data_IF_913848983535
#
_entry.id   IF_913848983535
#
_cell.length_a   1.000
_cell.length_b   1.000
_cell.length_c   1.000
_cell.angle_alpha   90.00
_cell.angle_beta   90.00
_cell.angle_gamma   90.00
#
_symmetry.space_group_name_H-M   'P 1'
#
loop_
_entity.id
_entity.type
_entity.pdbx_description
1 polymer ?
#
# COMPACT_ATOMS: atom_id res chain seq x y z
N UNK A 1 64.40 -28.12 -30.75
CA UNK A 1 62.95 -28.71 -30.72
C UNK A 1 62.57 -28.36 -29.83
N UNK A 2 61.11 -27.93 -30.39
CA UNK A 2 60.03 -27.42 -28.96
C UNK A 2 59.94 -26.18 -28.93
N UNK A 3 58.58 -25.60 -29.65
CA UNK A 3 57.64 -24.99 -28.81
C UNK A 3 57.61 -23.56 -28.51
N UNK A 4 57.72 -22.42 -29.27
CA UNK A 4 56.79 -21.70 -29.53
C UNK A 4 55.73 -21.67 -28.45
N UNK A 5 55.71 -20.16 -27.66
CA UNK A 5 54.16 -19.64 -26.85
C UNK A 5 53.52 -18.82 -28.03
N UNK A 6 52.57 -19.33 -27.67
CA UNK A 6 51.28 -18.03 -28.27
C UNK A 6 50.67 -17.20 -27.45
N UNK A 7 51.09 -16.08 -27.62
CA UNK A 7 50.15 -14.62 -27.66
C UNK A 7 48.59 -14.40 -26.92
N UNK A 8 48.33 -13.94 -26.07
CA UNK A 8 47.32 -13.06 -25.21
C UNK A 8 46.10 -12.30 -26.40
N UNK A 9 44.94 -12.84 -26.86
CA UNK A 9 44.47 -12.25 -26.95
C UNK A 9 43.00 -11.89 -25.95
N UNK A 10 42.61 -10.26 -26.01
CA UNK A 10 41.37 -9.71 -25.39
C UNK A 10 40.24 -9.91 -26.20
N UNK A 11 39.28 -10.82 -25.06
CA UNK A 11 38.07 -10.45 -25.88
C UNK A 11 37.06 -9.71 -24.88
N UNK A 12 36.57 -8.42 -25.84
CA UNK A 12 35.47 -7.87 -25.51
C UNK A 12 34.17 -8.43 -25.24
N UNK A 13 34.03 -7.62 -24.28
CA UNK A 13 32.43 -8.26 -23.94
C UNK A 13 31.44 -7.05 -23.99
N UNK A 14 30.70 -7.47 -25.28
CA UNK A 14 28.98 -6.96 -25.59
C UNK A 14 28.25 -7.06 -24.54
N UNK A 15 27.74 -6.06 -24.44
CA UNK A 15 26.18 -6.06 -23.35
C UNK A 15 25.16 -6.88 -24.11
N UNK A 16 24.58 -7.78 -23.10
CA UNK A 16 23.47 -8.74 -23.24
C UNK A 16 22.08 -8.14 -23.07
N UNK A 17 21.41 -7.90 -23.85
CA UNK A 17 19.85 -7.36 -24.05
C UNK A 17 18.98 -7.79 -23.61
N UNK A 18 18.23 -7.35 -22.54
CA UNK A 18 17.09 -7.98 -22.18
C UNK A 18 15.66 -7.91 -22.56
N UNK A 19 15.39 -8.79 -23.88
CA UNK A 19 14.16 -9.20 -24.19
C UNK A 19 13.74 -10.19 -24.47
N UNK A 20 13.59 -11.31 -23.37
CA UNK A 20 12.99 -12.90 -23.29
C UNK A 20 12.29 -12.87 -21.97
N UNK A 21 10.84 -12.67 -22.09
CA UNK A 21 9.80 -13.07 -21.07
C UNK A 21 8.41 -12.57 -21.43
N UNK A 22 7.94 -12.69 -22.90
CA UNK A 22 6.78 -12.06 -22.84
C UNK A 22 6.35 -13.52 -23.64
N UNK A 23 5.69 -14.46 -23.06
CA UNK A 23 4.51 -15.30 -24.23
C UNK A 23 3.68 -16.82 -23.07
N UNK A 24 2.89 -16.38 -22.21
CA UNK A 24 1.92 -17.78 -22.05
C UNK A 24 0.61 -17.15 -21.47
N UNK A 25 -0.89 -17.74 -21.97
CA UNK A 25 -2.05 -16.83 -21.35
C UNK A 25 -2.60 -15.52 -22.15
N UNK A 26 -2.96 -16.03 -23.75
CA UNK A 26 -4.87 -15.70 -23.97
C UNK A 26 -5.14 -16.91 -24.65
N UNK A 27 -6.38 -17.22 -23.96
CA UNK A 27 -7.54 -17.59 -24.56
C UNK A 27 -8.85 -18.22 -23.58
N UNK A 28 -9.85 -18.09 -23.64
CA UNK A 28 -10.84 -18.20 -23.47
C UNK A 28 -11.86 -18.25 -21.60
N UNK A 29 -12.71 -17.46 -21.85
CA UNK A 29 -13.96 -17.45 -22.38
C UNK A 29 -14.89 -16.58 -22.31
N UNK A 30 -15.89 -16.17 -23.29
CA UNK A 30 -16.85 -14.91 -23.50
C UNK A 30 -18.25 -15.99 -23.75
N UNK A 31 -19.23 -15.99 -22.96
CA UNK A 31 -20.86 -16.41 -23.52
C UNK A 31 -21.31 -17.26 -22.70
N UNK A 32 -22.29 -16.54 -21.70
CA UNK A 32 -23.64 -17.19 -21.87
C UNK A 32 -24.55 -16.39 -21.01
N UNK A 33 -24.93 -15.34 -21.64
CA UNK A 33 -26.14 -14.34 -21.09
C UNK A 33 -27.23 -15.33 -21.95
N UNK A 34 -28.91 -15.81 -21.04
CA UNK A 34 -29.86 -15.49 -21.33
C UNK A 34 -31.05 -16.34 -20.64
N UNK A 35 -31.64 -15.42 -19.86
CA UNK A 35 -33.44 -15.45 -19.62
C UNK A 35 -34.14 -16.49 -19.38
N UNK A 36 -34.82 -16.65 -17.99
CA UNK A 36 -35.86 -16.83 -17.96
C UNK A 36 -36.76 -16.72 -16.55
N UNK A 37 -37.82 -15.78 -16.72
CA UNK A 37 -38.61 -15.42 -15.88
C UNK A 37 -40.35 -16.30 -15.50
N UNK A 38 -40.87 -16.72 -14.97
CA UNK A 38 -41.88 -17.08 -14.61
C UNK A 38 -41.94 -18.63 -14.43
N UNK A 39 -42.54 -18.81 -13.15
CA UNK A 39 -44.14 -19.07 -12.89
C UNK A 39 -44.43 -18.86 -11.46
N UNK A 40 -45.49 -18.63 -10.98
CA UNK A 40 -46.06 -18.22 -9.70
C UNK A 40 -46.67 -19.77 -8.53
N UNK A 41 -47.23 -19.34 -7.51
CA UNK A 41 -47.87 -19.47 -6.46
C UNK A 41 -47.86 -21.11 -6.00
N UNK A 42 -48.08 -21.16 -4.94
CA UNK A 42 -48.68 -21.89 -4.00
C UNK A 42 -48.53 -23.16 -3.41
N UNK A 43 -48.04 -23.22 -2.39
CA UNK A 43 -47.92 -24.08 -1.33
C UNK A 43 -47.42 -23.90 0.37
N UNK A 44 -48.18 -23.45 1.44
CA UNK A 44 -48.11 -23.88 2.72
C UNK A 44 -47.14 -22.28 3.44
N UNK A 45 -47.98 -21.36 4.15
CA UNK A 45 -48.75 -21.46 5.15
C UNK A 45 -49.06 -22.53 6.29
N UNK A 46 -47.42 -22.32 7.16
CA UNK A 46 -48.12 -22.28 8.62
C UNK A 46 -46.63 -22.50 9.35
N UNK A 47 -46.14 -21.01 9.82
CA UNK A 47 -45.13 -20.83 10.24
C UNK A 47 -44.80 -19.31 10.92
N UNK A 48 -45.56 -18.29 10.70
CA UNK A 48 -44.89 -17.11 10.81
C UNK A 48 -45.76 -16.39 11.17
N UNK A 49 -46.61 -16.78 12.61
CA UNK A 49 -47.70 -16.11 13.49
C UNK A 49 -47.30 -16.30 15.02
N UNK A 50 -46.50 -15.83 15.00
CA UNK A 50 -45.59 -15.52 16.62
C UNK A 50 -44.81 -14.99 16.69
N UNK A 51 -44.07 -13.58 15.88
CA UNK A 51 -43.25 -13.17 16.26
C UNK A 51 -43.44 -11.69 15.84
N UNK A 52 -44.91 -11.56 15.69
CA UNK A 52 -45.23 -9.71 15.20
C UNK A 52 -46.29 -8.96 16.01
N UNK A 53 -45.88 -9.05 17.30
CA UNK A 53 -46.75 -8.58 18.01
C UNK A 53 -46.35 -8.11 19.44
N UNK A 54 -45.01 -7.00 19.42
CA UNK A 54 -44.30 -6.55 19.94
C UNK A 54 -43.10 -5.53 19.43
N UNK A 55 -43.33 -4.48 18.62
CA UNK A 55 -42.35 -3.07 18.55
C UNK A 55 -42.95 -2.28 17.57
N UNK A 56 -44.32 -2.11 18.19
CA UNK A 56 -44.95 -0.52 17.82
C UNK A 56 -44.92 0.11 18.93
N UNK A 57 -43.70 0.64 19.46
CA UNK A 57 -43.69 1.98 20.67
C UNK A 57 -42.17 1.98 20.71
N UNK A 58 -41.71 3.30 21.09
CA UNK A 58 -40.49 3.96 21.45
C UNK A 58 -39.52 4.23 20.17
N UNK A 59 -39.75 5.46 19.68
CA UNK A 59 -38.24 5.96 18.79
C UNK A 59 -37.98 6.84 19.79
N UNK A 60 -36.63 6.37 20.03
CA UNK A 60 -35.29 6.74 20.59
C UNK A 60 -34.40 7.95 20.03
N UNK A 61 -34.12 9.06 20.21
CA UNK A 61 -32.85 9.66 19.14
C UNK A 61 -31.50 9.14 20.07
N UNK A 62 -30.70 9.01 19.37
CA UNK A 62 -29.37 9.07 19.98
C UNK A 62 -28.93 9.88 20.32
N UNK A 63 -28.78 10.23 21.55
CA UNK A 63 -28.15 11.71 21.95
C UNK A 63 -26.67 10.57 22.80
N UNK A 64 -25.58 11.51 21.99
CA UNK A 64 -23.80 11.55 23.24
C UNK A 64 -24.28 12.41 23.92
N UNK A 65 -23.98 11.43 25.40
CA UNK A 65 -23.94 12.50 26.44
C UNK A 65 -22.82 11.71 27.16
N UNK A 66 -21.47 12.92 26.72
CA UNK A 66 -20.59 12.52 28.29
C UNK A 66 -21.05 12.75 29.43
N UNK A 67 -20.46 11.32 30.37
CA UNK A 67 -20.71 11.72 31.88
C UNK A 67 -19.94 13.07 32.32
N UNK A 68 -20.44 13.50 33.22
CA UNK A 68 -20.23 14.42 34.12
C UNK A 68 -19.61 13.68 35.63
N UNK A 69 -18.43 14.76 36.58
CA UNK A 69 -17.73 14.22 37.52
C UNK A 69 -18.85 13.64 38.61
N UNK A 70 -20.02 13.73 38.16
CA UNK A 70 -21.22 13.68 39.27
C UNK A 70 -21.61 12.10 39.40
N UNK A 71 -21.20 11.67 38.05
CA UNK A 71 -21.64 9.83 38.01
C UNK A 71 -20.46 9.02 39.01
N UNK A 72 -19.06 9.55 38.75
CA UNK A 72 -18.08 9.06 39.66
C UNK A 72 -17.97 9.09 40.95
N UNK A 73 -18.66 10.01 41.38
CA UNK A 73 -18.54 9.57 43.18
C UNK A 73 -19.99 9.10 43.22
N UNK A 74 -21.00 9.10 42.50
CA UNK A 74 -22.13 8.02 42.73
C UNK A 74 -21.63 6.23 42.82
N UNK A 75 -20.90 6.16 42.29
CA UNK A 75 -20.20 4.49 41.32
C UNK A 75 -18.95 4.82 42.95
N UNK A 76 -18.74 5.36 43.19
CA UNK A 76 -17.78 5.55 44.54
C UNK A 76 -18.28 4.77 46.16
N UNK A 77 -19.38 5.35 46.51
CA UNK A 77 -20.59 4.92 47.30
C UNK A 77 -21.09 3.86 47.38
N UNK A 78 -21.79 3.20 46.31
CA UNK A 78 -22.77 2.15 45.89
C UNK A 78 -21.69 0.79 45.18
N UNK A 79 -20.84 0.27 46.21
CA UNK A 79 -19.95 -1.08 46.04
C UNK A 79 -20.28 -1.94 45.11
N UNK A 80 -20.81 -1.46 43.86
CA UNK A 80 -20.94 -2.50 42.53
C UNK A 80 -19.79 -2.92 41.78
N UNK A 81 -19.07 -3.49 43.27
CA UNK A 81 -17.73 -4.05 42.77
C UNK A 81 -17.91 -4.81 40.49
N UNK A 82 -19.12 -4.96 40.17
CA UNK A 82 -19.60 -5.56 39.09
C UNK A 82 -18.99 -4.61 38.24
N UNK A 83 -19.53 -2.82 38.29
CA UNK A 83 -19.28 -2.16 37.11
C UNK A 83 -18.16 -1.60 37.20
N UNK A 84 -17.07 -1.67 38.26
CA UNK A 84 -15.57 -1.40 38.05
C UNK A 84 -14.93 -2.57 37.62
N UNK A 85 -15.45 -3.96 38.01
CA UNK A 85 -14.41 -5.41 37.30
C UNK A 85 -14.73 -4.99 35.62
N UNK A 86 -16.21 -4.48 35.42
CA UNK A 86 -16.26 -4.93 33.79
C UNK A 86 -15.52 -3.41 33.02
N UNK A 87 -15.90 -2.44 33.55
CA UNK A 87 -14.90 -1.31 32.98
C UNK A 87 -13.26 -1.69 33.03
N UNK A 88 -12.73 -2.53 34.16
CA UNK A 88 -11.63 -2.92 34.26
C UNK A 88 -11.31 -3.94 33.26
N UNK A 89 -11.92 -5.16 33.06
CA UNK A 89 -11.76 -5.99 32.25
C UNK A 89 -12.30 -5.44 30.74
N UNK A 90 -13.01 -4.70 30.38
CA UNK A 90 -13.30 -3.67 29.12
C UNK A 90 -11.53 -3.03 28.92
N UNK A 91 -10.98 -2.55 29.60
CA UNK A 91 -9.43 -1.63 29.78
C UNK A 91 -8.62 -2.76 29.35
N UNK A 92 -8.67 -3.87 29.89
CA UNK A 92 -7.94 -5.07 29.44
C UNK A 92 -7.72 -6.06 28.32
N UNK A 93 -9.37 -6.07 27.70
CA UNK A 93 -9.66 -6.15 25.88
C UNK A 93 -9.64 -5.00 24.89
N UNK A 94 -9.04 -3.99 24.83
CA UNK A 94 -7.96 -2.95 24.05
C UNK A 94 -7.42 -4.24 22.90
N UNK A 95 -7.90 -4.23 22.18
CA UNK A 95 -7.73 -5.16 20.68
C UNK A 95 -6.43 -4.52 19.88
N UNK A 96 -5.59 -4.85 20.76
CA UNK A 96 -3.96 -3.93 20.19
C UNK A 96 -3.14 -5.46 19.87
N UNK A 97 -2.64 -5.46 19.09
CA UNK A 97 -2.16 -6.24 17.83
C UNK A 97 -0.99 -6.96 19.40
N UNK A 98 -0.79 -7.85 18.82
CA UNK A 98 0.44 -8.71 19.88
C UNK A 98 1.81 -8.84 19.40
N UNK A 99 2.43 -8.61 20.17
CA UNK A 99 3.92 -8.54 19.65
C UNK A 99 4.37 -10.13 19.50
N UNK A 100 5.28 -9.92 18.52
CA UNK A 100 5.85 -11.19 17.92
C UNK A 100 7.03 -11.43 18.13
N UNK A 101 7.31 -12.58 18.53
CA UNK A 101 8.77 -13.01 19.39
C UNK A 101 8.70 -14.26 18.82
N UNK A 102 9.17 -14.76 17.98
CA UNK A 102 9.85 -16.09 17.09
C UNK A 102 11.00 -15.93 17.37
N UNK A 103 11.72 -17.72 17.76
CA UNK A 103 12.95 -17.90 18.07
C UNK A 103 13.91 -17.33 17.49
N UNK A 104 15.05 -16.97 18.05
CA UNK A 104 16.00 -16.41 17.91
C UNK A 104 16.95 -17.60 17.21
N UNK A 105 17.07 -18.41 18.05
CA UNK A 105 17.94 -19.81 17.78
C UNK A 105 17.34 -20.51 16.36
N UNK A 106 18.20 -20.90 15.52
CA UNK A 106 18.31 -21.66 14.68
C UNK A 106 17.85 -23.47 15.10
N UNK A 107 16.77 -23.99 14.67
CA UNK A 107 16.40 -25.25 14.38
C UNK A 107 16.86 -25.54 13.69
N UNK A 108 16.86 -27.44 13.53
CA UNK A 108 18.07 -27.88 12.35
C UNK A 108 17.12 -27.84 11.40
N UNK A 109 16.02 -27.59 11.17
CA UNK A 109 15.18 -27.62 9.73
C UNK A 109 15.82 -26.44 8.86
N UNK A 110 15.78 -25.25 10.13
CA UNK A 110 15.96 -23.82 9.67
C UNK A 110 17.47 -23.77 8.79
N UNK A 111 18.76 -24.71 9.45
CA UNK A 111 19.96 -24.92 9.37
C UNK A 111 19.66 -25.34 8.34
N UNK A 112 18.58 -26.23 7.88
CA UNK A 112 19.21 -26.98 6.53
C UNK A 112 18.88 -25.93 5.14
N UNK A 113 17.47 -25.71 5.62
CA UNK A 113 17.25 -24.26 4.71
C UNK A 113 18.65 -23.16 4.17
N UNK A 114 18.27 -22.57 5.50
CA UNK A 114 19.90 -21.96 4.99
C UNK A 114 21.36 -21.80 4.55
N UNK A 115 21.76 -23.35 4.87
CA UNK A 115 22.32 -23.88 4.03
C UNK A 115 22.38 -23.86 2.48
N UNK A 116 21.17 -23.91 2.26
CA UNK A 116 20.42 -24.53 0.65
C UNK A 116 20.49 -22.77 -0.08
N UNK A 117 20.31 -22.20 0.43
CA UNK A 117 20.40 -20.44 0.50
C UNK A 117 21.63 -20.18 -0.23
N UNK A 118 21.64 -20.04 -1.31
CA UNK A 118 22.71 -19.44 -2.02
C UNK A 118 23.02 -17.79 -2.78
N UNK A 119 21.92 -17.87 -3.10
CA UNK A 119 21.96 -16.38 -3.45
C UNK A 119 21.08 -15.46 -3.15
N UNK A 120 20.11 -15.65 -2.12
CA UNK A 120 18.84 -15.02 -1.83
C UNK A 120 19.47 -14.63 0.06
N UNK A 121 20.36 -13.92 -0.15
CA UNK A 121 21.31 -13.72 1.12
C UNK A 121 20.42 -12.96 1.63
N UNK A 122 19.35 -11.91 1.11
CA UNK A 122 18.57 -11.18 2.66
C UNK A 122 17.54 -12.26 2.99
N UNK A 123 17.35 -13.23 2.67
CA UNK A 123 16.49 -13.45 3.48
C UNK A 123 17.20 -14.60 4.78
N UNK A 124 18.39 -14.82 4.21
CA UNK A 124 19.53 -15.62 5.52
C UNK A 124 19.61 -14.43 6.76
N UNK A 125 20.03 -12.92 5.78
CA UNK A 125 19.89 -11.97 6.70
C UNK A 125 18.61 -11.67 8.06
N UNK A 126 17.91 -11.75 7.10
CA UNK A 126 16.76 -11.31 8.26
C UNK A 126 16.64 -12.77 8.75
N UNK A 127 16.52 -13.49 8.71
CA UNK A 127 16.42 -14.81 9.46
C UNK A 127 17.71 -14.73 10.78
N UNK A 128 18.53 -14.09 10.51
CA UNK A 128 19.34 -13.92 11.82
C UNK A 128 19.04 -12.75 12.52
N UNK A 129 19.05 -12.07 11.96
CA UNK A 129 18.60 -10.13 12.75
C UNK A 129 16.95 -10.00 12.98
N UNK A 130 16.55 -10.72 12.65
CA UNK A 130 14.50 -10.47 12.80
C UNK A 130 14.37 -9.93 14.37
N UNK A 131 14.75 -10.52 15.03
CA UNK A 131 14.81 -10.61 16.64
C UNK A 131 15.35 -8.86 16.93
N UNK A 132 16.76 -8.36 15.90
CA UNK A 132 17.18 -7.12 16.19
C UNK A 132 16.37 -6.08 15.37
N UNK A 133 15.69 -6.30 14.69
CA UNK A 133 15.41 -5.55 13.52
C UNK A 133 13.98 -4.75 14.09
N UNK A 134 13.08 -6.04 14.86
CA UNK A 134 11.95 -5.92 15.89
C UNK A 134 12.02 -6.14 17.04
N UNK A 135 12.98 -5.08 17.91
CA UNK A 135 13.12 -4.77 19.15
C UNK A 135 12.04 -4.31 19.91
N UNK A 136 11.78 -4.80 21.14
CA UNK A 136 10.37 -4.57 21.76
C UNK A 136 9.79 -2.59 21.64
N UNK A 137 10.55 -2.00 21.72
CA UNK A 137 10.95 -0.14 21.33
C UNK A 137 10.02 0.01 19.99
N UNK A 138 10.50 -1.13 18.88
CA UNK A 138 10.31 -0.90 17.67
C UNK A 138 8.82 -1.42 17.21
N UNK A 139 8.20 -2.93 18.01
CA UNK A 139 7.11 -3.28 18.11
C UNK A 139 6.27 -2.13 18.90
N UNK A 140 6.36 -1.79 19.73
CA UNK A 140 5.71 -0.93 20.35
C UNK A 140 5.25 0.42 19.73
N UNK A 141 5.99 0.85 18.72
CA UNK A 141 5.98 2.15 17.64
C UNK A 141 5.25 1.74 16.37
N UNK A 142 5.37 0.17 16.22
CA UNK A 142 4.53 -0.31 14.74
C UNK A 142 2.97 -0.47 15.46
N UNK A 143 2.85 -0.69 17.01
CA UNK A 143 1.67 -0.72 17.51
C UNK A 143 0.55 0.60 17.34
N UNK A 144 1.75 1.56 17.38
CA UNK A 144 0.69 2.49 17.75
C UNK A 144 -0.28 3.34 16.24
N UNK A 145 0.58 2.30 15.02
CA UNK A 145 -0.65 2.50 13.89
C UNK A 145 -1.67 2.07 14.14
N UNK A 146 -1.85 1.07 15.09
CA UNK A 146 -3.39 0.64 15.06
C UNK A 146 -4.01 1.61 16.37
N UNK A 147 -5.50 2.01 16.00
CA UNK A 147 -5.86 2.48 17.39
C UNK A 147 -6.55 1.54 18.11
N UNK A 148 -6.54 1.78 19.07
CA UNK A 148 -6.91 0.59 20.46
C UNK A 148 -8.82 0.58 20.29
N UNK A 149 -9.18 -0.30 19.78
CA UNK A 149 -11.16 -0.57 19.73
C UNK A 149 -11.23 -1.86 20.65
N UNK A 150 -12.60 -1.60 21.07
CA UNK A 150 -13.17 -2.58 21.97
C UNK A 150 -13.87 -3.96 20.76
N UNK A 151 -13.66 -3.66 19.70
CA UNK A 151 -14.48 -4.78 18.50
C UNK A 151 -13.66 -4.61 17.56
N UNK A 152 -13.58 -6.11 17.05
CA UNK A 152 -12.50 -6.41 15.94
C UNK A 152 -12.03 -7.81 15.94
N UNK A 153 -11.36 -8.14 14.77
CA UNK A 153 -10.54 -9.41 15.16
C UNK A 153 -9.14 -9.34 15.58
N UNK A 154 -8.63 -9.63 15.91
CA UNK A 154 -6.99 -9.19 16.45
C UNK A 154 -6.00 -9.12 15.70
N UNK A 155 -5.43 -7.81 15.07
CA UNK A 155 -4.70 -7.81 13.97
C UNK A 155 -3.58 -8.64 14.09
N UNK A 156 -3.54 -9.42 12.93
CA UNK A 156 -2.25 -9.70 12.83
C UNK A 156 -0.41 -9.06 13.22
N UNK A 157 0.24 -9.76 13.71
CA UNK A 157 1.44 -9.01 14.54
C UNK A 157 2.05 -7.81 13.47
N UNK A 158 1.99 -6.63 13.79
CA UNK A 158 2.55 -5.57 13.18
C UNK A 158 4.01 -5.89 12.44
N UNK A 159 4.76 -6.59 13.70
CA UNK A 159 6.53 -6.94 13.05
C UNK A 159 6.36 -8.13 11.98
N UNK A 160 5.80 -8.89 11.85
CA UNK A 160 5.57 -9.90 10.96
C UNK A 160 4.90 -9.54 9.59
N UNK A 161 4.25 -8.41 9.39
CA UNK A 161 3.58 -7.75 8.12
C UNK A 161 5.11 -6.90 7.87
N UNK A 162 5.73 -6.40 8.56
CA UNK A 162 6.83 -5.19 8.36
C UNK A 162 7.72 -6.00 7.83
N UNK A 163 8.15 -7.35 8.22
CA UNK A 163 8.99 -8.02 7.30
C UNK A 163 8.57 -8.76 6.22
N UNK A 164 7.60 -9.64 5.74
CA UNK A 164 6.45 -9.02 4.91
C UNK A 164 7.01 -8.27 3.75
N UNK A 165 6.95 -6.72 4.22
CA UNK A 165 6.60 -5.85 3.66
C UNK A 165 8.35 -5.36 2.95
N UNK A 166 9.18 -5.82 3.92
CA UNK A 166 10.79 -5.67 3.06
C UNK A 166 11.04 -6.41 2.51
N UNK A 167 10.59 -7.79 2.72
CA UNK A 167 11.08 -9.13 1.50
C UNK A 167 10.21 -8.81 0.01
N UNK A 168 8.84 -8.08 0.35
CA UNK A 168 8.14 -8.16 -1.03
C UNK A 168 8.92 -7.07 -2.03
N UNK A 169 9.12 -5.92 -1.01
CA UNK A 169 9.66 -4.83 -1.70
C UNK A 169 11.03 -5.03 -2.50
N UNK A 170 11.88 -5.54 -1.76
CA UNK A 170 13.63 -6.36 -2.24
C UNK A 170 13.01 -6.95 -3.49
N UNK A 171 11.79 -8.10 -3.86
CA UNK A 171 11.98 -9.48 -4.66
C UNK A 171 11.26 -8.99 -5.89
N UNK A 172 10.17 -7.85 -5.51
CA UNK A 172 9.77 -6.58 -6.37
C UNK A 172 8.63 -7.66 -7.02
N UNK A 173 7.70 -8.62 -6.03
CA UNK A 173 6.71 -9.44 -6.17
C UNK A 173 4.95 -9.10 -5.86
N UNK A 174 4.34 -9.46 -6.21
CA UNK A 174 2.78 -8.79 -6.31
C UNK A 174 2.51 -9.37 -4.79
N UNK A 175 1.69 -8.30 -4.71
CA UNK A 175 0.69 -8.67 -3.68
C UNK A 175 -0.24 -9.54 -3.17
N UNK A 176 -0.24 -10.47 -4.21
CA UNK A 176 -0.81 -12.07 -4.38
C UNK A 176 0.06 -12.69 -4.25
N UNK A 177 1.41 -12.68 -4.58
CA UNK A 177 2.33 -13.56 -4.83
C UNK A 177 2.84 -13.73 -3.30
N UNK A 178 2.66 -12.61 -2.55
CA UNK A 178 3.41 -12.49 -1.56
C UNK A 178 2.29 -13.72 -0.58
N UNK A 179 1.54 -13.58 -0.65
CA UNK A 179 0.44 -14.85 0.10
C UNK A 179 0.70 -16.35 -0.54
N UNK A 180 0.92 -16.03 -1.82
CA UNK A 180 1.49 -17.85 -2.29
C UNK A 180 2.79 -17.82 -1.84
N UNK A 181 3.68 -17.16 -2.06
CA UNK A 181 4.91 -17.18 -1.39
C UNK A 181 4.92 -17.69 0.28
N UNK A 182 4.15 -17.00 0.84
CA UNK A 182 3.58 -17.60 1.90
C UNK A 182 3.63 -19.08 2.30
N UNK A 183 3.35 -19.90 1.76
CA UNK A 183 2.54 -20.99 1.47
C UNK A 183 3.64 -21.83 0.51
N UNK A 184 4.19 -21.17 -0.45
CA UNK A 184 4.57 -22.31 -1.33
C UNK A 184 6.41 -22.25 -1.24
N UNK A 185 6.61 -21.26 -0.41
CA UNK A 185 8.39 -20.82 -0.75
C UNK A 185 8.77 -20.96 0.67
N UNK A 186 9.81 -22.14 1.16
CA UNK A 186 10.41 -22.36 2.08
C UNK A 186 11.19 -20.96 2.65
N UNK A 187 11.80 -19.96 2.28
CA UNK A 187 12.49 -18.98 2.60
C UNK A 187 11.50 -18.02 2.94
N UNK A 188 10.31 -17.45 2.67
CA UNK A 188 9.34 -16.81 2.79
C UNK A 188 9.25 -17.47 3.97
N UNK A 189 8.61 -18.52 4.71
CA UNK A 189 8.06 -19.03 5.17
C UNK A 189 9.49 -19.09 6.65
N UNK A 190 10.44 -20.03 6.46
CA UNK A 190 11.81 -19.31 7.40
C UNK A 190 11.83 -17.71 8.23
N UNK A 191 11.89 -16.99 7.32
CA UNK A 191 11.43 -15.78 7.80
C UNK A 191 10.35 -14.70 8.29
N UNK A 192 9.30 -15.40 7.78
CA UNK A 192 8.04 -15.08 8.80
C UNK A 192 7.55 -15.67 10.26
N UNK A 193 8.60 -17.09 10.27
CA UNK A 193 8.47 -17.97 11.18
C UNK A 193 6.94 -18.35 10.94
N UNK A 194 6.81 -19.00 9.75
CA UNK A 194 5.59 -19.42 9.43
C UNK A 194 5.80 -21.15 8.55
N UNK A 195 7.31 -22.25 8.99
CA UNK A 195 7.38 -23.04 8.63
C UNK A 195 5.81 -23.98 8.24
N UNK A 196 5.79 -24.52 7.03
CA UNK A 196 5.19 -25.61 7.00
C UNK A 196 3.38 -25.40 7.39
N UNK A 197 3.20 -24.09 7.31
CA UNK A 197 2.05 -23.55 7.67
C UNK A 197 1.09 -23.60 5.98
N UNK A 198 -0.03 -24.98 7.01
CA UNK A 198 -0.92 -24.82 5.71
C UNK A 198 -1.98 -23.46 5.39
N UNK A 199 -2.00 -22.54 6.04
CA UNK A 199 -2.70 -21.51 5.77
C UNK A 199 -1.62 -19.95 5.93
N UNK A 200 -1.81 -19.49 5.38
CA UNK A 200 -1.06 -18.11 5.04
C UNK A 200 -1.27 -17.23 6.40
N UNK A 201 0.03 -16.79 7.10
CA UNK A 201 0.14 -16.42 8.49
C UNK A 201 -0.91 -14.68 8.15
N UNK A 202 -1.11 -13.60 6.94
CA UNK A 202 -2.37 -13.01 6.88
C UNK A 202 -3.10 -12.86 5.85
N UNK A 203 -4.12 -11.95 5.48
CA UNK A 203 -4.71 -12.11 4.12
C UNK A 203 -3.68 -11.38 3.64
N UNK A 204 -4.11 -10.96 2.14
CA UNK A 204 -4.02 -10.11 1.02
C UNK A 204 -4.25 -8.35 2.11
N UNK A 205 -5.16 -8.74 1.93
CA UNK A 205 -5.93 -7.88 2.25
C UNK A 205 -5.50 -6.71 3.69
N UNK A 206 -5.20 -7.59 4.62
CA UNK A 206 -4.45 -7.08 5.71
C UNK A 206 -2.89 -6.82 5.86
N UNK A 207 -2.00 -7.04 4.58
CA UNK A 207 -1.07 -6.55 4.52
C UNK A 207 -1.23 -5.24 3.80
N UNK A 208 -2.22 -4.96 2.58
CA UNK A 208 -2.68 -3.63 1.56
C UNK A 208 -2.86 -2.62 2.54
N UNK A 209 -3.43 -2.91 3.60
CA UNK A 209 -3.93 -2.35 4.97
C UNK A 209 -2.73 -1.64 5.58
N UNK A 210 -2.01 -2.70 6.15
CA UNK A 210 -1.14 -2.70 7.11
C UNK A 210 0.09 -2.23 6.39
N UNK A 211 0.56 -1.47 4.93
CA UNK A 211 1.51 -0.87 4.22
C UNK A 211 0.64 0.43 4.08
N UNK A 212 -0.30 0.88 3.60
CA UNK A 212 -1.29 1.83 4.00
C UNK A 212 -1.29 2.73 5.04
N UNK A 213 -1.20 2.01 6.17
CA UNK A 213 -0.79 2.97 7.69
C UNK A 213 0.44 3.20 7.83
N UNK A 214 1.39 2.22 7.31
CA UNK A 214 3.10 2.44 7.70
C UNK A 214 3.53 3.65 6.71
N UNK A 215 2.74 4.01 5.82
CA UNK A 215 2.79 4.99 5.13
C UNK A 215 2.21 6.37 5.36
N UNK A 216 0.74 6.36 5.89
CA UNK A 216 0.26 7.03 6.05
C UNK A 216 0.91 7.72 7.87
N UNK A 217 1.83 7.03 8.30
CA UNK A 217 2.03 7.80 9.41
C UNK A 217 3.84 8.00 9.07
N UNK A 218 3.89 7.81 7.92
CA UNK A 218 5.70 7.84 7.78
C UNK A 218 6.63 7.11 8.46
N UNK A 219 5.63 6.09 8.74
CA UNK A 219 6.81 4.79 9.55
C UNK A 219 7.49 3.82 8.11
N UNK A 220 6.81 3.63 7.41
CA UNK A 220 7.79 3.21 6.15
C UNK A 220 9.16 3.73 5.91
N UNK A 221 9.68 4.91 5.90
CA UNK A 221 10.86 5.56 5.79
C UNK A 221 11.54 4.88 7.14
N UNK A 222 10.78 4.74 8.16
CA UNK A 222 11.89 4.38 9.47
C UNK A 222 12.07 2.84 9.33
N UNK A 223 11.09 1.97 8.60
CA UNK A 223 11.23 0.62 8.91
C UNK A 223 12.76 0.07 7.77
N UNK A 224 12.76 1.55 6.98
CA UNK A 224 13.82 1.23 5.76
C UNK A 224 15.05 1.48 6.50
N UNK A 225 15.10 2.61 7.11
CA UNK A 225 16.49 2.99 7.80
C UNK A 225 16.81 2.16 8.42
N UNK A 226 16.00 1.41 9.63
CA UNK A 226 16.13 1.04 10.55
C UNK A 226 16.80 -0.49 10.01
N UNK A 227 16.42 -1.45 8.62
CA UNK A 227 16.29 -2.23 8.07
C UNK A 227 17.73 -2.08 7.36
N UNK A 228 18.67 -0.81 7.13
CA UNK A 228 19.79 -0.76 6.06
C UNK A 228 20.72 -0.09 7.38
N UNK A 229 20.21 0.48 8.58
CA UNK A 229 21.20 0.52 9.64
C UNK A 229 21.72 -1.34 10.58
N UNK A 230 20.97 -1.74 10.35
CA UNK A 230 21.16 -2.95 11.12
C UNK A 230 22.09 -4.08 9.91
N UNK A 231 21.61 -3.74 8.32
CA UNK A 231 22.39 -4.36 7.43
C UNK A 231 24.08 -4.06 7.78
N UNK A 232 24.26 -2.22 7.59
CA UNK A 232 25.00 -2.15 7.97
C UNK A 232 26.11 -2.41 9.08
N UNK A 233 25.81 -2.49 10.01
CA UNK A 233 25.95 -3.37 11.08
C UNK A 233 26.96 -4.30 11.77
N UNK A 234 25.67 -5.47 11.02
CA UNK A 234 25.98 -6.62 10.95
C UNK A 234 27.34 -7.03 9.83
N UNK A 235 27.46 -6.36 8.71
CA UNK A 235 28.29 -6.35 8.07
C UNK A 235 28.43 -7.80 7.02
N UNK A 236 27.97 -8.43 7.15
CA UNK A 236 27.00 -9.27 6.42
C UNK A 236 26.58 -9.51 5.66
N UNK A 237 25.58 -8.24 5.39
CA UNK A 237 24.87 -7.94 3.86
C UNK A 237 25.35 -6.59 3.59
N UNK A 238 25.40 -6.56 2.00
CA UNK A 238 25.62 -5.30 1.38
C UNK A 238 24.68 -4.49 1.52
N UNK A 239 25.12 -3.52 2.65
CA UNK A 239 23.55 -2.47 3.16
C UNK A 239 23.36 -1.41 1.74
N UNK A 240 24.37 -1.31 1.03
CA UNK A 240 24.43 0.13 -0.38
C UNK A 240 23.47 -1.12 -0.96
N UNK A 241 23.55 -2.52 -1.76
CA UNK A 241 22.45 -3.10 -2.55
C UNK A 241 21.61 -3.55 -2.24
N UNK A 242 21.07 -3.84 -0.64
CA UNK A 242 19.79 -3.52 -0.02
C UNK A 242 19.36 -2.41 -0.62
N UNK A 243 19.60 -0.86 -0.06
CA UNK A 243 19.62 0.24 -0.33
C UNK A 243 18.53 0.65 -1.44
N UNK A 244 19.76 0.40 -2.44
CA UNK A 244 19.25 0.44 -3.91
C UNK A 244 18.22 -0.15 -4.62
N UNK A 245 18.21 -1.65 -3.95
CA UNK A 245 17.15 -2.48 -4.55
C UNK A 245 15.56 -2.19 -3.23
N UNK A 246 15.61 -1.52 -2.08
CA UNK A 246 14.24 -0.63 -1.45
C UNK A 246 14.11 0.47 -2.18
N UNK A 247 15.32 1.40 -2.29
CA UNK A 247 14.49 2.50 -3.22
C UNK A 247 14.35 2.49 -4.52
N UNK A 248 14.40 1.46 -5.19
CA UNK A 248 13.72 0.86 -6.43
C UNK A 248 12.30 0.55 -6.53
N UNK A 249 12.17 -0.11 -5.34
CA UNK A 249 10.69 -0.40 -5.26
C UNK A 249 9.17 0.43 -5.39
N UNK A 250 8.39 0.24 -5.85
CA UNK A 250 7.33 1.66 -5.70
C UNK A 250 6.65 1.66 -4.31
N UNK A 251 6.81 0.83 -3.60
CA UNK A 251 6.71 0.79 -2.35
C UNK A 251 7.30 1.90 -1.36
N UNK A 252 8.65 2.52 -1.82
CA UNK A 252 9.42 3.05 -0.93
C UNK A 252 10.18 3.95 -1.80
N UNK A 253 10.32 4.23 -3.06
CA UNK A 253 11.36 4.75 -3.92
C UNK A 253 11.29 6.23 -4.01
N UNK A 254 12.03 7.22 -4.76
CA UNK A 254 11.28 8.36 -5.69
C UNK A 254 10.38 8.08 -6.12
N UNK A 255 9.64 7.56 -6.46
CA UNK A 255 8.79 6.87 -7.42
C UNK A 255 7.34 7.29 -6.58
N UNK A 256 7.30 7.45 -5.10
CA UNK A 256 5.93 7.59 -4.50
C UNK A 256 5.31 9.14 -4.89
N UNK A 257 6.44 10.22 -4.99
CA UNK A 257 6.18 11.50 -5.40
C UNK A 257 5.69 11.63 -6.82
N UNK A 258 6.95 11.05 -7.63
CA UNK A 258 6.72 10.79 -8.72
C UNK A 258 5.38 10.55 -9.50
N UNK A 259 4.63 9.41 -8.79
CA UNK A 259 3.74 8.80 -9.32
C UNK A 259 2.95 10.11 -9.34
N UNK A 260 2.65 10.56 -8.22
CA UNK A 260 1.61 12.02 -7.90
C UNK A 260 1.52 12.81 -9.26
N UNK A 261 3.22 13.09 -9.54
CA UNK A 261 2.90 14.31 -10.82
C UNK A 261 2.89 13.59 -11.81
N UNK A 262 3.50 12.39 -12.06
CA UNK A 262 2.74 11.69 -13.48
C UNK A 262 1.21 11.29 -13.64
N UNK A 263 0.39 10.87 -12.42
CA UNK A 263 -0.73 10.78 -12.46
C UNK A 263 -2.11 11.92 -12.64
N UNK A 264 -0.92 13.46 -12.21
CA UNK A 264 -1.59 14.43 -12.64
C UNK A 264 -1.49 14.74 -13.67
N UNK A 265 0.19 14.99 -13.79
CA UNK A 265 0.24 14.71 -15.80
C UNK A 265 -0.52 14.26 -16.73
N UNK A 266 -0.85 13.04 -16.77
CA UNK A 266 -1.58 12.10 -17.37
C UNK A 266 -3.05 12.91 -17.63
N UNK A 267 -3.75 12.61 -16.23
CA UNK A 267 -5.31 12.95 -15.96
C UNK A 267 -5.11 14.32 -17.07
N UNK A 268 -4.47 15.07 -16.55
CA UNK A 268 -4.31 16.84 -17.39
C UNK A 268 -4.31 16.77 -19.01
N UNK A 269 -3.27 15.74 -19.61
CA UNK A 269 -2.92 15.62 -20.77
C UNK A 269 -4.44 14.67 -21.52
N UNK A 270 -4.85 13.59 -20.44
CA UNK A 270 -5.87 13.40 -21.28
C UNK A 270 -7.29 14.05 -21.04
N UNK A 271 -6.97 15.30 -20.04
CA UNK A 271 -8.46 16.09 -20.65
C UNK A 271 -8.12 17.01 -21.72
N UNK A 272 -7.10 17.21 -22.01
CA UNK A 272 -6.63 18.15 -23.11
C UNK A 272 -6.98 17.51 -24.19
N UNK A 273 -6.73 15.92 -24.34
CA UNK A 273 -6.73 15.14 -25.57
C UNK A 273 -8.06 15.23 -26.16
N UNK A 274 -8.91 14.71 -24.90
CA UNK A 274 -10.82 14.59 -25.04
C UNK A 274 -11.32 15.73 -25.23
N UNK A 275 -10.96 16.80 -25.37
CA UNK A 275 -11.54 18.33 -26.03
C UNK A 275 -10.84 18.63 -27.30
N UNK A 276 -9.30 18.09 -27.37
CA UNK A 276 -8.82 18.07 -28.90
C UNK A 276 -9.68 16.91 -29.92
N UNK A 277 -9.65 15.65 -29.19
CA UNK A 277 -10.44 14.78 -30.51
C UNK A 277 -12.02 15.56 -30.34
N UNK A 278 -12.80 16.47 -29.78
CA UNK A 278 -14.06 16.42 -29.54
C UNK A 278 -14.00 17.62 -30.58
N UNK A 279 -13.37 18.54 -30.34
CA UNK A 279 -13.08 19.92 -31.57
C UNK A 279 -12.55 19.47 -32.58
N UNK A 280 -11.89 18.51 -33.07
CA UNK A 280 -10.54 18.21 -34.45
C UNK A 280 -9.47 19.00 -34.33
N UNK A 281 -9.46 19.29 -32.94
CA UNK A 281 -8.10 20.06 -33.22
C UNK A 281 -6.05 19.34 -32.77
N UNK A 282 -5.74 20.51 -32.92
CA UNK A 282 -4.20 19.28 -32.04
C UNK A 282 -4.38 19.74 -30.96
N UNK A 283 -3.80 18.77 -30.00
CA UNK A 283 -3.08 18.57 -28.81
C UNK A 283 -2.55 19.91 -28.31
N UNK A 284 -1.60 20.58 -29.21
CA UNK A 284 -0.93 21.18 -28.69
C UNK A 284 -1.47 22.68 -28.46
N UNK A 285 -2.67 22.79 -29.81
CA UNK A 285 -3.43 23.93 -29.84
C UNK A 285 -4.33 24.18 -28.31
N UNK A 286 -4.67 23.06 -28.25
CA UNK A 286 -5.65 22.93 -27.41
C UNK A 286 -5.34 23.42 -24.85
N UNK A 287 -3.59 22.54 -25.43
CA UNK A 287 -3.14 22.73 -24.08
C UNK A 287 -2.69 24.34 -24.12
N UNK A 288 -1.86 25.22 -25.37
CA UNK A 288 -1.96 26.27 -25.09
C UNK A 288 -3.01 27.35 -24.89
N UNK A 289 -4.07 27.13 -25.34
CA UNK A 289 -5.19 27.66 -24.59
C UNK A 289 -5.85 27.53 -23.64
N UNK A 290 -5.43 26.27 -23.22
CA UNK A 290 -5.81 26.12 -21.51
C UNK A 290 -4.75 26.36 -20.42
N UNK A 291 -3.63 27.39 -21.05
CA UNK A 291 -2.49 27.06 -20.30
C UNK A 291 -1.51 26.19 -19.42
N UNK A 292 -1.54 24.64 -20.55
CA UNK A 292 -1.36 23.28 -19.92
C UNK A 292 0.23 22.96 -20.72
N UNK A 293 0.36 23.94 -21.28
CA UNK A 293 1.57 23.35 -22.60
C UNK A 293 2.34 22.59 -22.05
N UNK A 294 3.05 22.35 -20.67
CA UNK A 294 3.83 21.57 -19.96
C UNK A 294 3.02 20.19 -19.89
N UNK A 295 1.94 19.58 -20.44
CA UNK A 295 1.76 18.19 -20.37
C UNK A 295 1.55 17.81 -21.86
N UNK A 296 2.00 18.95 -23.37
CA UNK A 296 2.85 18.06 -24.38
C UNK A 296 3.85 17.35 -24.36
N UNK A 297 5.02 17.50 -23.73
CA UNK A 297 5.85 16.67 -23.29
C UNK A 297 5.94 15.05 -23.55
N UNK A 298 7.00 14.80 -23.46
CA UNK A 298 7.26 12.87 -23.43
C UNK A 298 6.79 12.98 -22.15
N UNK A 299 7.40 13.16 -21.42
CA UNK A 299 6.81 13.09 -19.85
C UNK A 299 6.85 14.68 -18.88
N UNK A 300 6.09 14.37 -17.91
CA UNK A 300 5.90 15.41 -17.10
C UNK A 300 7.71 16.10 -15.94
N UNK A 301 8.17 15.30 -15.98
CA UNK A 301 9.72 15.27 -15.79
C UNK A 301 10.12 15.97 -16.57
N UNK A 302 10.45 15.37 -18.24
CA UNK A 302 11.28 15.88 -19.12
C UNK A 302 11.11 17.56 -19.11
N UNK A 303 9.89 17.80 -19.25
CA UNK A 303 9.44 19.37 -19.23
C UNK A 303 9.79 20.40 -17.85
N UNK A 304 9.98 19.38 -16.68
CA UNK A 304 10.25 20.09 -15.62
C UNK A 304 11.27 20.96 -15.28
N UNK A 305 11.97 19.79 -15.81
CA UNK A 305 13.81 19.93 -15.74
C UNK A 305 14.58 20.21 -14.55
N UNK A 306 14.51 19.11 -13.48
CA UNK A 306 14.11 19.79 -11.95
C UNK A 306 15.12 18.31 -11.81
N UNK A 307 16.38 18.46 -10.41
CA UNK A 307 16.59 18.06 -9.37
C UNK A 307 15.81 17.27 -8.61
N UNK A 308 15.26 16.11 -8.76
CA UNK A 308 14.21 15.24 -8.19
C UNK A 308 14.89 14.50 -7.00
N UNK A 309 16.22 14.51 -6.47
CA UNK A 309 17.09 14.60 -5.13
C UNK A 309 16.76 15.32 -4.14
N UNK A 310 16.16 16.82 -4.69
CA UNK A 310 16.08 18.11 -3.88
C UNK A 310 14.42 18.33 -2.98
N UNK A 311 14.92 18.27 -1.85
CA UNK A 311 12.66 18.67 -1.67
C UNK A 311 12.49 19.75 -2.27
N UNK A 312 12.71 21.00 -1.80
CA UNK A 312 12.35 22.00 -2.18
C UNK A 312 12.29 22.01 -3.57
N UNK A 313 13.09 21.40 -4.64
CA UNK A 313 12.89 21.77 -6.07
C UNK A 313 11.55 20.88 -6.59
N UNK A 314 11.24 19.44 -5.32
CA UNK A 314 9.89 18.60 -5.55
C UNK A 314 8.65 19.41 -5.03
N UNK A 315 8.88 20.74 -3.87
CA UNK A 315 7.83 21.47 -3.57
C UNK A 315 7.18 22.51 -4.90
N UNK A 316 8.08 23.00 -5.48
CA UNK A 316 8.31 23.82 -6.45
C UNK A 316 7.36 23.18 -7.60
N UNK A 317 8.08 22.12 -7.99
CA UNK A 317 7.25 21.45 -9.56
C UNK A 317 5.83 20.80 -9.01
N UNK A 318 5.20 20.57 -7.90
CA UNK A 318 4.25 20.54 -7.46
C UNK A 318 3.54 21.61 -7.49
N UNK A 319 3.67 22.68 -6.87
CA UNK A 319 3.14 23.62 -6.71
C UNK A 319 2.87 24.15 -8.15
N UNK A 320 3.60 24.10 -9.34
CA UNK A 320 3.50 24.18 -10.75
C UNK A 320 2.39 23.44 -11.15
N UNK A 321 2.61 22.14 -11.08
CA UNK A 321 1.54 21.15 -11.18
C UNK A 321 0.23 21.81 -10.96
N UNK A 322 0.18 21.86 -9.77
CA UNK A 322 -0.96 22.08 -9.22
C UNK A 322 -1.73 23.52 -9.64
N UNK A 323 -0.98 24.15 -10.08
CA UNK A 323 -1.04 26.07 -10.27
C UNK A 323 -1.61 25.54 -12.26
N UNK A 324 -1.19 24.60 -12.76
CA UNK A 324 -1.78 24.23 -13.93
C UNK A 324 -3.40 23.11 -14.40
N UNK A 325 -3.36 22.72 -13.23
CA UNK A 325 -4.74 21.97 -12.90
C UNK A 325 -5.35 22.84 -12.28
N UNK A 326 -5.43 23.78 -11.50
CA UNK A 326 -6.33 25.23 -11.50
C UNK A 326 -6.65 25.39 -12.39
N UNK A 327 -6.00 26.03 -13.63
CA UNK A 327 -5.90 26.91 -14.97
C UNK A 327 -6.69 25.95 -15.60
N UNK A 328 -6.28 24.70 -15.87
CA UNK A 328 -7.26 23.84 -16.87
C UNK A 328 -8.66 23.48 -16.46
N UNK A 329 -8.91 23.43 -14.72
CA UNK A 329 -10.10 23.35 -13.98
C UNK A 329 -11.11 25.00 -14.98
N UNK A 330 -10.66 25.96 -14.36
CA UNK A 330 -11.42 27.14 -15.03
C UNK A 330 -11.43 27.34 -16.53
N UNK A 331 -10.30 26.70 -17.26
CA UNK A 331 -11.15 26.74 -18.85
C UNK A 331 -11.72 25.61 -18.99
N UNK A 332 -12.18 24.32 -18.54
CA UNK A 332 -13.26 24.08 -18.88
C UNK A 332 -14.47 23.91 -18.30
N UNK A 333 -14.41 25.06 -17.14
CA UNK A 333 -15.85 25.87 -16.77
C UNK A 333 -16.04 26.89 -18.03
N UNK A 334 -14.89 27.31 -18.64
CA UNK A 334 -15.36 28.42 -19.48
C UNK A 334 -15.72 28.21 -21.30
N UNK A 335 -15.62 26.49 -21.03
CA UNK A 335 -15.67 25.71 -22.47
C UNK A 335 -17.35 26.18 -22.92
N UNK A 336 -17.98 26.92 -23.93
CA UNK A 336 -19.17 27.11 -24.68
C UNK A 336 -19.78 25.98 -25.16
N UNK A 337 -18.84 25.01 -25.83
CA UNK A 337 -19.85 23.79 -26.28
C UNK A 337 -19.97 22.62 -25.19
N UNK A 338 -21.29 22.48 -24.72
CA UNK A 338 -21.72 21.52 -24.08
C UNK A 338 -20.99 20.42 -24.24
N UNK A 339 -20.82 19.54 -24.73
CA UNK A 339 -20.58 18.27 -25.51
C UNK A 339 -18.89 17.97 -25.07
N UNK A 340 -18.36 19.40 -25.60
CA UNK A 340 -16.51 19.65 -24.85
C UNK A 340 -16.76 19.36 -23.11
N UNK A 341 -17.45 19.97 -22.33
CA UNK A 341 -17.86 19.74 -20.72
C UNK A 341 -17.73 18.65 -20.92
N UNK A 342 -19.20 17.85 -21.32
CA UNK A 342 -19.49 16.25 -20.85
C UNK A 342 -18.18 15.62 -20.59
N UNK A 343 -17.04 15.08 -21.61
CA UNK A 343 -16.08 14.59 -22.22
C UNK A 343 -15.09 15.02 -20.86
N UNK A 344 -14.36 16.12 -20.87
CA UNK A 344 -13.78 16.71 -19.98
C UNK A 344 -14.11 16.92 -18.43
N UNK A 345 -15.14 17.05 -18.16
CA UNK A 345 -15.13 16.94 -16.82
C UNK A 345 -14.83 15.87 -15.82
N UNK A 346 -15.27 14.25 -16.44
CA UNK A 346 -15.55 13.51 -15.54
C UNK A 346 -13.49 13.03 -15.54
N UNK A 347 -12.86 13.58 -16.45
CA UNK A 347 -11.68 13.36 -16.20
C UNK A 347 -11.28 14.15 -15.25
N UNK A 348 -11.35 15.34 -15.56
CA UNK A 348 -10.83 16.74 -14.83
C UNK A 348 -11.11 16.10 -13.24
N UNK A 349 -12.42 15.56 -12.72
CA UNK A 349 -12.84 15.09 -11.94
C UNK A 349 -11.55 14.17 -11.37
N UNK A 350 -11.10 13.43 -11.83
CA UNK A 350 -9.92 11.87 -11.29
C UNK A 350 -9.54 13.00 -10.97
N UNK A 351 -8.19 13.97 -12.32
CA UNK A 351 -7.29 14.80 -11.44
C UNK A 351 -7.40 15.73 -10.29
N UNK A 352 -8.54 15.89 -9.70
CA UNK A 352 -9.31 16.76 -8.68
C UNK A 352 -9.18 15.91 -7.44
N UNK A 353 -9.68 15.16 -8.03
CA UNK A 353 -9.33 13.60 -6.26
C UNK A 353 -8.24 13.37 -6.29
N UNK A 354 -6.95 13.38 -7.12
CA UNK A 354 -5.95 13.01 -6.51
C UNK A 354 -5.19 14.20 -5.90
N UNK A 355 -5.48 15.27 -6.20
CA UNK A 355 -5.15 16.40 -5.73
C UNK A 355 -5.59 16.55 -4.18
N UNK A 356 -6.76 16.05 -4.14
CA UNK A 356 -7.35 16.11 -2.50
C UNK A 356 -7.46 15.33 -1.95
N UNK A 357 -6.70 13.87 -2.50
CA UNK A 357 -5.41 12.79 -1.63
C UNK A 357 -4.22 14.05 -1.01
N UNK A 358 -4.15 14.53 -1.82
CA UNK A 358 -2.46 14.95 -1.15
C UNK A 358 -2.60 15.87 -0.18
N UNK A 359 -3.89 17.01 -0.38
CA UNK A 359 -3.92 18.02 0.66
C UNK A 359 -4.81 17.17 1.89
N UNK A 360 -4.82 16.23 1.66
CA UNK A 360 -5.32 15.06 2.94
C UNK A 360 -4.28 14.53 3.76
N UNK A 361 -3.29 14.32 3.27
CA UNK A 361 -1.91 14.00 4.09
C UNK A 361 -0.98 14.94 4.05
N UNK A 362 -1.13 16.36 3.63
CA UNK A 362 -0.13 17.18 4.16
C UNK A 362 -0.91 17.98 5.45
N UNK A 363 -2.00 17.98 5.73
CA UNK A 363 -3.41 18.70 6.63
C UNK A 363 -3.41 18.20 7.93
N UNK A 364 -2.38 16.06 8.07
CA UNK A 364 -2.61 15.98 8.87
C UNK A 364 -0.94 15.73 9.72
N UNK A 365 -0.35 16.50 8.83
CA UNK A 365 1.24 16.70 9.27
C UNK A 365 1.41 18.00 9.79
N UNK A 366 0.15 18.92 10.01
CA UNK A 366 0.45 20.44 10.68
C UNK A 366 -0.55 20.05 12.43
#
# INVERSE_FOLDING_TARGET
MSRSSPSVVCAKTQPFSLKAMRHVFSDGNARSSRKRSFLSRRSGRQSESAWRTENHQMGTRSVSVKPSKTIWQFLRFNGSSHVYQTFRRAKEHCMRPSSWHPPVELSCVEQIIIKRIKRATLFVFLRHHRHELFDEAFQEELITLYTASAYGRPPTSPAQLALATVIQAYTGVSDDEVIEATLMDRRWQLVLDCLDAEEPPFSKGTLVAFRKRLIDQQMDRRLIERTIELASQSQTFGSRMLRAALDSSPLWGAGRVEDTYNLVGHALKKVMRVVADQQGRELAEVASEAGAELVCGSSLKATLDRDWDQQLQKDEALALVLQVLHTVDAWVQRLTDPEDKIVAEPVLAIAKQVQGRMYRSAKRER
#
